data_IF_039584904450
#
_entry.id   IF_039584904450
#
_cell.length_a   1.000
_cell.length_b   1.000
_cell.length_c   1.000
_cell.angle_alpha   90.00
_cell.angle_beta   90.00
_cell.angle_gamma   90.00
#
_symmetry.space_group_name_H-M   'P 1'
#
loop_
_entity.id
_entity.type
_entity.pdbx_description
1 polymer ?
#
# COMPACT_ATOMS: atom_id res chain seq x y z
N UNK A 1 3.91 28.00 0.05
CA UNK A 1 3.36 27.08 0.93
C UNK A 1 2.65 25.65 -0.07
N UNK A 2 3.32 24.75 -0.29
CA UNK A 2 2.69 23.19 -0.83
C UNK A 2 1.01 23.27 -0.42
N UNK A 3 0.04 22.76 -0.94
CA UNK A 3 -0.92 22.57 -0.57
C UNK A 3 -0.97 21.20 0.03
N UNK A 4 -1.52 21.17 0.76
CA UNK A 4 -1.61 19.92 2.50
C UNK A 4 -2.64 18.97 1.69
N UNK A 5 -2.13 17.80 1.43
CA UNK A 5 -2.80 16.93 1.17
C UNK A 5 -4.04 16.48 2.03
N UNK A 6 -5.20 16.59 1.53
CA UNK A 6 -6.77 16.59 2.62
C UNK A 6 -6.94 15.25 2.91
N UNK A 7 -5.99 13.95 2.40
CA UNK A 7 -6.21 12.84 2.38
C UNK A 7 -5.69 12.17 3.59
N UNK A 8 -4.16 12.74 3.75
CA UNK A 8 -2.96 11.81 4.65
C UNK A 8 -3.58 11.76 6.18
N UNK A 9 -4.56 12.49 6.69
CA UNK A 9 -4.82 12.43 7.42
C UNK A 9 -5.66 11.23 8.24
N UNK A 10 -6.43 11.11 7.08
CA UNK A 10 -7.03 9.82 6.81
C UNK A 10 -6.03 8.72 6.75
N UNK A 11 -5.28 8.44 5.84
CA UNK A 11 -4.79 7.27 5.45
C UNK A 11 -3.86 7.43 7.10
N UNK A 12 -2.89 8.66 8.08
CA UNK A 12 -2.31 8.44 8.91
C UNK A 12 -2.92 7.55 9.66
N UNK A 13 -4.44 7.96 10.06
CA UNK A 13 -5.39 7.18 10.86
C UNK A 13 -5.43 5.82 10.72
N UNK A 14 -5.40 5.39 10.10
CA UNK A 14 -5.14 3.85 9.57
C UNK A 14 -3.79 3.16 9.83
N UNK A 15 -2.37 3.71 10.85
CA UNK A 15 -1.72 3.02 10.89
C UNK A 15 -1.99 2.25 11.99
N UNK A 16 -1.49 0.65 12.01
CA UNK A 16 -1.68 -0.28 12.66
C UNK A 16 -2.81 -0.82 12.47
N UNK A 17 -3.65 -0.46 12.13
CA UNK A 17 -5.10 -1.04 11.60
C UNK A 17 -4.88 -2.46 11.31
N UNK A 18 -5.64 -3.78 11.58
CA UNK A 18 -6.03 -5.16 10.74
C UNK A 18 -7.05 -4.99 10.73
N UNK A 19 -7.47 -5.31 9.00
CA UNK A 19 -9.39 -5.05 8.97
C UNK A 19 -9.21 -6.49 8.05
N UNK A 20 -9.95 -7.39 8.79
CA UNK A 20 -11.01 -8.58 7.53
C UNK A 20 -11.54 -8.35 7.09
N UNK A 21 -11.68 -8.37 5.52
CA UNK A 21 -12.36 -8.13 4.55
C UNK A 21 -13.36 -9.08 4.21
N UNK A 22 -13.23 -10.84 4.38
CA UNK A 22 -14.02 -11.51 4.03
C UNK A 22 -14.79 -12.35 4.95
N UNK A 23 -16.36 -12.63 4.42
CA UNK A 23 -17.23 -13.51 5.69
C UNK A 23 -16.55 -14.33 6.11
N UNK A 24 -15.56 -14.88 5.47
CA UNK A 24 -15.06 -16.39 6.34
C UNK A 24 -13.63 -15.78 7.53
N UNK A 25 -13.57 -14.99 7.24
CA UNK A 25 -12.44 -14.22 8.25
C UNK A 25 -11.05 -14.52 7.48
N UNK A 26 -10.92 -15.32 6.54
CA UNK A 26 -9.31 -15.64 6.42
C UNK A 26 -8.63 -14.73 5.50
N UNK A 27 -9.00 -13.67 5.01
CA UNK A 27 -8.25 -12.77 4.26
C UNK A 27 -8.22 -10.81 5.15
N UNK A 28 -7.33 -10.63 5.43
CA UNK A 28 -7.12 -9.72 6.12
C UNK A 28 -6.60 -8.12 5.64
N UNK A 29 -6.36 -7.26 5.59
CA UNK A 29 -5.26 -5.81 5.41
C UNK A 29 -4.67 -5.51 6.81
N UNK A 30 -3.83 -5.17 6.64
CA UNK A 30 -2.91 -4.17 7.49
C UNK A 30 -2.08 -3.09 6.80
N UNK A 31 -2.11 -1.90 7.63
CA UNK A 31 -1.91 -0.32 7.17
C UNK A 31 -0.60 -0.43 8.32
N UNK A 32 0.44 -0.07 7.96
CA UNK A 32 1.84 0.41 8.47
C UNK A 32 2.10 1.93 7.80
N UNK A 33 1.39 3.08 8.49
CA UNK A 33 2.18 4.74 8.06
C UNK A 33 2.59 5.67 8.84
N UNK A 34 3.76 5.75 8.59
CA UNK A 34 4.87 6.44 9.07
C UNK A 34 4.82 7.74 8.66
N UNK A 35 4.72 8.86 9.28
CA UNK A 35 5.42 10.53 8.52
C UNK A 35 6.66 10.55 9.06
N UNK A 36 7.35 10.59 7.99
CA UNK A 36 9.00 10.70 8.31
C UNK A 36 9.22 12.05 7.35
N UNK A 37 10.91 12.74 7.72
CA UNK A 37 11.13 13.79 7.09
C UNK A 37 10.95 13.08 5.61
N UNK A 38 10.75 14.32 4.55
CA UNK A 38 10.72 14.38 3.75
C UNK A 38 12.13 14.19 2.90
N UNK A 39 12.40 13.38 2.37
CA UNK A 39 13.97 13.20 1.58
C UNK A 39 14.63 12.50 0.24
N UNK A 40 15.10 12.70 -0.99
CA UNK A 40 15.09 11.92 -2.16
C UNK A 40 14.57 10.47 -2.06
N UNK A 41 15.09 9.78 -1.22
CA UNK A 41 14.19 8.34 -1.06
C UNK A 41 12.42 8.01 -0.24
N UNK A 42 12.09 9.36 0.28
CA UNK A 42 10.38 9.65 0.79
C UNK A 42 10.26 10.37 0.57
N UNK A 43 9.85 11.08 -0.85
CA UNK A 43 9.72 12.43 -1.19
C UNK A 43 8.24 13.04 -0.70
N UNK A 44 7.75 12.13 -0.51
CA UNK A 44 6.36 12.42 0.13
C UNK A 44 6.27 12.81 1.28
N UNK A 45 7.14 12.34 2.27
CA UNK A 45 7.39 12.68 3.59
C UNK A 45 6.63 11.36 4.30
N UNK A 46 6.47 10.28 3.60
CA UNK A 46 5.61 9.10 4.18
C UNK A 46 6.68 7.74 4.03
N UNK A 47 6.86 6.91 5.14
CA UNK A 47 7.08 5.53 4.67
C UNK A 47 5.88 4.57 5.08
N UNK A 48 4.92 4.40 4.00
CA UNK A 48 3.80 3.16 4.08
C UNK A 48 4.04 1.79 3.60
N UNK A 49 3.44 1.28 4.38
CA UNK A 49 2.95 -0.26 3.43
C UNK A 49 1.53 -0.90 3.77
N UNK A 50 0.61 -0.95 2.94
CA UNK A 50 -0.51 -1.22 2.37
C UNK A 50 -0.27 -2.79 2.39
N UNK A 51 -1.11 -3.71 2.93
CA UNK A 51 -0.91 -5.14 2.27
C UNK A 51 -2.28 -6.34 2.61
N UNK A 52 -2.37 -6.80 1.48
CA UNK A 52 -3.43 -8.12 2.08
C UNK A 52 -2.57 -9.63 2.35
N UNK A 53 -3.16 -10.02 3.05
CA UNK A 53 -2.64 -11.10 3.51
C UNK A 53 -3.90 -12.17 3.62
N UNK A 54 -3.36 -13.77 2.56
CA UNK A 54 -4.85 -14.96 2.87
C UNK A 54 -4.32 -15.88 3.96
N UNK A 55 -5.54 -16.82 3.44
CA UNK A 55 -5.74 -17.17 5.26
C UNK A 55 -4.55 -18.45 5.61
N UNK A 56 -3.24 -18.23 4.80
CA UNK A 56 -1.88 -18.73 5.66
C UNK A 56 -0.96 -17.98 5.69
N UNK A 57 -1.43 -16.35 5.70
CA UNK A 57 -1.10 -15.52 5.81
C UNK A 57 0.21 -15.06 4.85
N UNK A 58 -0.24 -15.32 3.53
CA UNK A 58 0.64 -14.97 2.26
C UNK A 58 0.23 -13.88 1.78
N UNK A 59 1.00 -12.74 1.26
CA UNK A 59 0.83 -12.04 0.97
C UNK A 59 0.44 -11.59 -0.44
N UNK A 60 -0.55 -11.45 -0.77
CA UNK A 60 -1.36 -11.11 -1.95
C UNK A 60 -1.68 -9.74 -2.75
N UNK A 61 -1.08 -9.14 -2.04
CA UNK A 61 -1.21 -7.75 -2.18
C UNK A 61 -0.44 -6.65 -1.28
N UNK A 62 0.66 -5.70 -2.14
CA UNK A 62 1.10 -5.27 -1.30
C UNK A 62 1.72 -3.34 -2.06
N UNK A 63 0.93 -2.26 -1.91
CA UNK A 63 1.81 -1.29 -1.52
C UNK A 63 2.71 -0.57 -1.01
N UNK A 64 3.70 0.21 -1.16
CA UNK A 64 5.00 0.00 -0.75
C UNK A 64 5.71 1.28 -0.82
N UNK A 65 6.23 1.95 -0.25
CA UNK A 65 7.93 2.43 -0.43
C UNK A 65 9.06 2.33 0.43
N UNK A 66 9.49 1.14 0.49
CA UNK A 66 10.64 1.01 1.15
C UNK A 66 11.58 -0.06 0.00
N UNK A 67 12.67 0.60 0.35
CA UNK A 67 14.27 -0.10 -0.69
C UNK A 67 14.84 -0.73 0.85
N UNK A 68 14.99 -2.03 -0.35
CA UNK A 68 15.99 -3.00 0.32
C UNK A 68 17.10 -2.71 0.46
N UNK A 69 17.58 -2.42 -0.59
CA UNK A 69 18.58 -1.98 -1.33
C UNK A 69 19.30 -0.48 -1.37
N UNK A 70 20.48 -0.37 -1.01
CA UNK A 70 21.03 1.22 -0.30
C UNK A 70 21.09 2.21 -1.87
N UNK A 71 21.40 1.05 -2.76
CA UNK A 71 21.62 1.93 -4.17
C UNK A 71 20.75 1.64 -5.08
N UNK A 72 20.18 2.91 -5.70
CA UNK A 72 18.64 2.61 -6.43
C UNK A 72 19.43 3.17 -7.99
N UNK A 73 18.80 2.43 -8.85
CA UNK A 73 19.26 3.13 -10.27
C UNK A 73 18.12 4.40 -10.57
N UNK A 74 19.05 5.26 -11.32
CA UNK A 74 18.31 6.55 -11.69
C UNK A 74 17.39 6.62 -12.77
N UNK A 75 16.12 7.02 -11.59
CA UNK A 75 14.75 6.99 -13.03
C UNK A 75 14.15 5.86 -12.34
N UNK A 76 14.56 4.97 -11.47
CA UNK A 76 13.71 3.47 -10.65
C UNK A 76 13.07 4.48 -9.69
N UNK A 77 11.50 3.95 -9.65
CA UNK A 77 10.75 4.20 -9.24
C UNK A 77 11.31 4.00 -7.76
N UNK A 78 10.17 4.89 -6.58
CA UNK A 78 10.38 4.83 -5.33
C UNK A 78 9.19 4.03 -4.81
N UNK A 79 8.01 4.23 -5.05
CA UNK A 79 6.63 3.20 -4.95
C UNK A 79 6.45 2.02 -5.55
N UNK A 80 6.33 1.11 -5.00
CA UNK A 80 5.80 -0.49 -5.78
C UNK A 80 4.27 -0.39 -5.32
N UNK A 81 4.07 -1.65 -6.76
CA UNK A 81 2.73 -2.37 -6.48
C UNK A 81 2.76 -3.83 -6.53
N UNK A 82 2.95 -4.44 -5.39
CA UNK A 82 2.70 -6.20 -5.21
C UNK A 82 1.68 -6.70 -5.61
N UNK A 83 1.38 -7.81 -6.18
CA UNK A 83 -0.34 -8.44 -6.84
C UNK A 83 0.24 -9.55 -6.81
N UNK A 84 0.34 -10.39 -6.10
CA UNK A 84 0.47 -11.90 -6.66
C UNK A 84 2.03 -12.38 -6.25
N UNK A 85 2.41 -12.49 -7.32
CA UNK A 85 4.63 -12.45 -7.81
C UNK A 85 4.50 -11.66 -8.57
N UNK A 86 3.67 -10.51 -8.95
CA UNK A 86 4.12 -9.40 -9.49
C UNK A 86 4.97 -8.10 -8.76
N UNK A 87 5.59 -7.39 -9.26
CA UNK A 87 6.23 -6.27 -8.54
C UNK A 87 6.24 -4.93 -9.59
N UNK A 88 5.67 -4.29 -9.54
CA UNK A 88 5.32 -3.08 -10.62
C UNK A 88 5.26 -1.50 -10.19
N UNK A 89 6.38 -0.91 -10.60
CA UNK A 89 6.46 0.43 -9.84
C UNK A 89 4.74 1.31 -9.54
N UNK A 90 4.79 2.05 -8.97
CA UNK A 90 3.33 2.50 -8.54
C UNK A 90 3.78 4.06 -8.52
N UNK A 91 3.17 5.04 -9.83
CA UNK A 91 3.35 6.35 -9.29
C UNK A 91 2.32 7.14 -8.42
N UNK A 92 2.86 7.12 -7.09
CA UNK A 92 2.04 7.89 -5.83
C UNK A 92 1.87 9.09 -7.03
N UNK A 93 0.19 9.91 -6.11
CA UNK A 93 -0.37 10.77 -6.37
C UNK A 93 -0.55 11.26 -5.23
N UNK A 94 -1.21 11.09 -4.39
CA UNK A 94 -1.57 11.27 -2.94
C UNK A 94 -2.33 10.21 -2.20
N UNK A 95 -2.73 10.37 -1.01
CA UNK A 95 -2.74 9.59 0.05
C UNK A 95 -4.47 8.88 -0.43
N UNK A 96 -5.26 10.16 -0.79
CA UNK A 96 -6.76 8.73 -1.27
C UNK A 96 -6.78 8.71 -2.01
N UNK A 97 -6.12 8.49 -3.37
CA UNK A 97 -5.50 7.69 -4.83
C UNK A 97 -4.87 7.10 -4.33
N UNK A 98 -4.23 6.51 -3.15
CA UNK A 98 -3.02 5.35 -2.95
C UNK A 98 -4.29 4.42 -1.99
N UNK A 99 -5.11 4.67 -1.27
CA UNK A 99 -6.18 4.44 -0.69
C UNK A 99 -6.87 3.38 -1.78
N UNK A 100 -7.15 4.28 -2.54
CA UNK A 100 -8.42 3.77 -3.60
C UNK A 100 -7.80 2.77 -4.45
N UNK A 101 -6.68 3.12 -4.62
CA UNK A 101 -5.82 2.09 -6.00
C UNK A 101 -5.25 0.75 -5.05
N UNK A 102 -5.20 1.05 -3.74
CA UNK A 102 -5.24 -0.14 -3.05
C UNK A 102 -6.23 -1.35 -2.65
N UNK A 103 -7.77 -0.44 -2.37
CA UNK A 103 -8.85 -0.89 -2.25
C UNK A 103 -9.10 -1.80 -3.33
N UNK A 104 -8.87 -1.26 -4.53
CA UNK A 104 -9.35 -1.82 -6.04
C UNK A 104 -8.48 -2.96 -6.46
N UNK A 105 -7.61 -2.98 -5.67
CA UNK A 105 -6.13 -4.14 -6.39
C UNK A 105 -7.11 -5.23 -5.33
N UNK A 106 -7.33 -5.21 -4.02
CA UNK A 106 -7.62 -6.08 -3.30
C UNK A 106 -9.08 -6.49 -3.40
N UNK A 107 -9.80 -5.51 -4.35
CA UNK A 107 -11.28 -6.07 -4.29
C UNK A 107 -10.99 -6.90 -5.56
N UNK A 108 -10.10 -6.64 -6.67
CA UNK A 108 -10.01 -7.37 -7.43
C UNK A 108 -9.40 -8.89 -7.76
N UNK A 109 -8.07 -9.07 -6.36
CA UNK A 109 -8.10 -9.98 -6.39
C UNK A 109 -8.87 -11.20 -5.64
N UNK A 110 -9.76 -10.55 -4.48
CA UNK A 110 -10.81 -11.16 -3.44
C UNK A 110 -11.72 -11.94 -4.48
N UNK A 111 -12.03 -11.28 -6.16
CA UNK A 111 -13.07 -11.62 -7.24
C UNK A 111 -12.29 -12.39 -7.95
N UNK A 112 -10.68 -12.89 -8.15
CA UNK A 112 -10.49 -13.66 -8.66
C UNK A 112 -10.13 -14.52 -8.00
N UNK A 113 -10.33 -14.90 -6.71
CA UNK A 113 -9.51 -16.12 -5.85
C UNK A 113 -11.23 -16.72 -5.67
N UNK A 114 -12.38 -15.75 -5.84
CA UNK A 114 -13.72 -16.67 -5.51
C UNK A 114 -14.11 -16.00 -4.05
N UNK A 115 -13.47 -15.33 -3.30
CA UNK A 115 -13.45 -14.94 -2.08
C UNK A 115 -14.50 -13.70 -1.70
N UNK A 116 -14.95 -13.34 -2.91
CA UNK A 116 -16.40 -12.33 -2.81
C UNK A 116 -16.66 -12.41 -4.78
N UNK A 117 -18.43 -11.85 -4.65
CA UNK A 117 -18.81 -11.64 -5.59
C UNK A 117 -18.29 -10.73 -6.99
#
# INVERSE_FOLDING_TARGET
MEPRDPSLDALLELDGQVLVVDPAGGHWVRFVVTRVPASPEKPHGLDYSLTLHGPDGERLVGFDNAHTVPTRKRGEALDHRHRLRTVRPYAYRDAGTLLADFWGTVDSVLRERGVIA
#
